data_IF_376382342033
#
_entry.id   IF_376382342033
#
_cell.length_a   1.000
_cell.length_b   1.000
_cell.length_c   1.000
_cell.angle_alpha   90.00
_cell.angle_beta   90.00
_cell.angle_gamma   90.00
#
_symmetry.space_group_name_H-M   'P 1'
#
loop_
_entity.id
_entity.type
_entity.pdbx_description
1 polymer ?
#
# COMPACT_ATOMS: atom_id res chain seq x y z
N UNK A 1 25.59 -17.99 5.30
CA UNK A 1 26.46 -16.44 5.06
C UNK A 1 26.45 -15.51 6.69
N UNK A 2 27.77 -15.01 6.54
CA UNK A 2 27.54 -13.62 7.69
C UNK A 2 27.00 -12.42 7.40
N UNK A 3 26.66 -12.26 7.96
CA UNK A 3 25.60 -10.65 8.39
C UNK A 3 26.60 -9.88 8.74
N UNK A 4 26.98 -8.82 8.26
CA UNK A 4 28.09 -7.75 8.39
C UNK A 4 27.10 -6.48 8.56
N UNK A 5 26.18 -6.30 8.02
CA UNK A 5 25.17 -5.07 8.26
C UNK A 5 23.67 -5.20 8.23
N UNK A 6 22.75 -4.83 9.11
CA UNK A 6 21.61 -4.99 8.67
C UNK A 6 21.08 -3.57 9.35
N UNK A 7 20.25 -2.96 7.89
CA UNK A 7 20.08 -1.57 8.19
C UNK A 7 18.41 -0.97 7.53
N UNK A 8 17.94 -0.12 8.19
CA UNK A 8 16.32 0.02 7.04
C UNK A 8 16.94 1.18 5.97
N UNK A 9 16.01 0.94 5.19
CA UNK A 9 16.26 1.42 3.66
C UNK A 9 14.95 1.95 3.73
N UNK A 10 14.63 3.14 2.40
CA UNK A 10 13.51 3.92 2.04
C UNK A 10 12.83 3.94 2.85
N UNK A 11 12.98 4.78 3.86
CA UNK A 11 12.13 5.38 4.71
C UNK A 11 11.35 4.54 5.87
N UNK A 12 12.19 3.81 6.21
CA UNK A 12 11.72 2.77 7.17
C UNK A 12 10.94 1.53 6.64
N UNK A 13 10.39 1.45 4.83
CA UNK A 13 9.78 0.54 4.47
C UNK A 13 10.67 -0.65 4.34
N UNK A 14 11.99 -1.05 4.19
CA UNK A 14 12.78 -2.48 3.67
C UNK A 14 13.40 -2.28 4.53
N UNK A 15 14.29 -3.50 5.27
CA UNK A 15 15.62 -4.25 5.73
C UNK A 15 16.29 -4.46 4.65
N UNK A 16 17.61 -3.52 4.60
CA UNK A 16 18.42 -4.13 3.86
C UNK A 16 19.69 -4.99 4.62
N UNK A 17 20.08 -5.99 4.25
CA UNK A 17 21.13 -7.02 4.19
C UNK A 17 22.30 -7.42 3.87
N UNK A 18 23.46 -6.71 4.32
CA UNK A 18 24.72 -7.20 3.52
C UNK A 18 25.38 -8.41 4.47
N UNK A 19 25.78 -9.28 3.38
CA UNK A 19 25.93 -10.56 4.40
C UNK A 19 27.46 -11.25 3.06
N UNK A 20 28.26 -12.35 4.09
CA UNK A 20 29.29 -12.17 3.40
C UNK A 20 28.44 -14.10 3.19
N UNK A 21 28.95 -14.43 1.90
CA UNK A 21 29.19 -16.19 1.65
C UNK A 21 30.15 -16.82 2.60
N UNK A 22 29.86 -17.35 3.01
CA UNK A 22 30.61 -18.68 3.70
C UNK A 22 31.12 -19.87 3.19
N UNK A 23 32.35 -20.39 3.13
CA UNK A 23 32.47 -21.45 2.13
C UNK A 23 32.49 -23.07 2.86
N UNK A 24 32.49 -22.92 4.06
CA UNK A 24 32.42 -23.51 4.86
C UNK A 24 31.20 -23.65 6.13
N UNK A 25 30.22 -24.39 6.34
CA UNK A 25 28.94 -24.62 7.33
C UNK A 25 29.33 -24.31 8.81
N UNK A 26 30.09 -23.27 9.06
CA UNK A 26 30.23 -22.97 10.84
C UNK A 26 29.04 -23.16 11.16
N UNK A 27 28.10 -23.91 11.76
CA UNK A 27 27.28 -23.70 12.06
C UNK A 27 27.36 -24.33 13.76
N UNK A 28 27.41 -22.88 14.04
CA UNK A 28 27.65 -22.41 15.45
C UNK A 28 26.66 -21.13 15.67
N UNK A 29 25.23 -21.71 15.19
CA UNK A 29 24.24 -20.59 15.71
C UNK A 29 23.22 -21.34 16.35
N UNK A 30 23.67 -22.03 17.47
CA UNK A 30 22.18 -22.52 18.65
C UNK A 30 21.26 -21.50 18.12
N UNK A 31 20.02 -21.61 17.63
CA UNK A 31 18.64 -20.79 17.62
C UNK A 31 18.72 -20.29 19.33
N UNK A 32 19.35 -18.79 19.65
CA UNK A 32 18.72 -18.11 20.24
C UNK A 32 17.41 -18.04 20.65
N UNK A 33 17.03 -18.81 21.47
CA UNK A 33 15.52 -19.01 21.95
C UNK A 33 15.23 -17.56 22.05
N UNK A 34 15.14 -16.38 21.97
CA UNK A 34 14.42 -15.35 22.24
C UNK A 34 13.26 -15.38 22.79
N UNK A 35 12.69 -14.49 23.44
CA UNK A 35 11.77 -14.36 24.44
C UNK A 35 10.64 -14.68 23.66
N UNK A 36 9.96 -14.98 23.48
CA UNK A 36 8.71 -15.45 22.40
C UNK A 36 7.47 -14.98 22.81
N UNK A 37 7.53 -14.66 24.17
CA UNK A 37 6.23 -13.79 24.73
C UNK A 37 6.52 -12.62 24.43
N UNK A 38 6.92 -11.51 24.36
CA UNK A 38 7.36 -9.89 23.59
C UNK A 38 6.39 -10.33 22.09
N UNK A 39 6.83 -11.67 21.46
CA UNK A 39 6.51 -11.52 19.69
C UNK A 39 5.33 -12.11 20.11
N UNK A 40 4.41 -13.01 20.45
CA UNK A 40 3.15 -13.15 21.09
C UNK A 40 2.15 -12.04 21.44
N UNK A 41 2.50 -11.06 22.19
CA UNK A 41 1.83 -10.03 22.16
C UNK A 41 1.98 -9.04 21.72
N UNK A 42 3.08 -8.73 20.78
CA UNK A 42 3.25 -7.85 19.65
C UNK A 42 2.40 -8.46 18.29
N UNK A 43 2.50 -9.47 18.02
CA UNK A 43 1.29 -10.22 17.22
C UNK A 43 -0.27 -10.16 17.35
N UNK A 44 -0.16 -10.07 19.00
CA UNK A 44 -2.07 -9.98 19.35
C UNK A 44 -2.20 -8.47 19.09
N UNK A 45 -1.37 -7.57 19.54
CA UNK A 45 -1.58 -6.27 19.56
C UNK A 45 -1.41 -5.84 17.70
N UNK A 46 -0.83 -6.16 16.84
CA UNK A 46 -0.76 -6.00 15.78
C UNK A 46 -2.36 -6.49 14.78
N UNK A 47 -2.53 -7.93 15.33
CA UNK A 47 -4.02 -8.46 15.18
C UNK A 47 -5.40 -7.67 15.15
N UNK A 48 -5.11 -6.80 16.85
CA UNK A 48 -6.27 -5.66 17.05
C UNK A 48 -5.97 -4.35 15.90
N UNK A 49 -5.05 -4.25 15.62
CA UNK A 49 -4.26 -2.77 14.99
C UNK A 49 -4.94 -3.26 13.43
N UNK A 50 -4.44 -4.12 13.02
CA UNK A 50 -4.88 -4.46 12.09
C UNK A 50 -6.60 -4.32 11.20
N UNK A 51 -7.33 -4.97 12.59
CA UNK A 51 -8.73 -5.43 12.40
C UNK A 51 -9.53 -3.59 12.05
N UNK A 52 -9.08 -2.99 13.60
CA UNK A 52 -9.28 -1.37 13.41
C UNK A 52 -9.03 -0.74 12.29
N UNK A 53 -7.99 -1.13 11.70
CA UNK A 53 -7.99 -0.21 10.63
C UNK A 53 -8.58 -0.39 9.24
N UNK A 54 -8.57 -2.37 8.90
CA UNK A 54 -9.52 -2.66 8.02
C UNK A 54 -11.21 -1.83 8.18
N UNK A 55 -11.54 -1.91 9.66
CA UNK A 55 -12.83 -2.04 9.97
C UNK A 55 -13.15 -0.46 9.40
N UNK A 56 -12.01 0.68 9.93
CA UNK A 56 -12.49 2.03 9.99
C UNK A 56 -12.37 2.49 8.15
N UNK A 57 -11.41 1.92 7.13
CA UNK A 57 -11.64 2.19 5.71
C UNK A 57 -12.79 1.26 5.12
N UNK A 58 -13.02 -0.02 5.34
CA UNK A 58 -14.49 -0.27 5.01
C UNK A 58 -15.49 0.87 5.29
N UNK A 59 -15.25 1.14 6.71
CA UNK A 59 -16.61 2.18 6.79
C UNK A 59 -16.48 3.59 5.99
N UNK A 60 -15.36 4.26 5.83
CA UNK A 60 -14.80 5.15 4.81
C UNK A 60 -15.58 5.07 3.46
N UNK A 61 -15.08 3.85 3.00
CA UNK A 61 -15.21 3.38 1.37
C UNK A 61 -16.65 3.11 1.27
N UNK A 62 -17.97 2.76 2.32
CA UNK A 62 -19.06 2.65 2.59
C UNK A 62 -19.75 4.12 2.64
N UNK A 63 -19.27 5.54 3.03
CA UNK A 63 -19.50 6.51 3.29
C UNK A 63 -19.77 7.53 2.21
N UNK A 64 -18.18 6.91 1.40
CA UNK A 64 -17.93 8.05 0.01
C UNK A 64 -19.07 7.44 -0.74
N UNK A 65 -19.30 5.66 -0.99
CA UNK A 65 -20.58 5.11 -2.03
C UNK A 65 -21.75 5.98 -1.33
N UNK A 66 -22.06 5.52 -0.45
CA UNK A 66 -23.24 6.63 0.20
C UNK A 66 -23.50 8.06 -0.30
N UNK A 67 -22.43 8.83 -0.43
CA UNK A 67 -22.73 10.32 -0.54
C UNK A 67 -22.29 10.24 -2.32
N UNK A 68 -22.16 9.67 -2.62
CA UNK A 68 -21.89 8.90 -4.15
C UNK A 68 -20.37 9.73 -4.79
N UNK A 69 -20.06 9.92 -4.37
CA UNK A 69 -18.82 10.54 -4.15
C UNK A 69 -17.40 9.99 -5.03
N UNK A 70 -16.67 9.73 -5.79
CA UNK A 70 -15.96 9.39 -6.52
C UNK A 70 -14.44 8.66 -6.10
N UNK A 71 -13.89 8.47 -6.00
CA UNK A 71 -12.55 7.61 -5.06
C UNK A 71 -12.04 6.65 -6.50
N UNK A 72 -10.32 6.94 -6.19
CA UNK A 72 -9.64 6.29 -7.19
C UNK A 72 -8.31 6.02 -6.08
N UNK A 73 -7.90 4.39 -6.40
CA UNK A 73 -6.68 4.18 -5.94
C UNK A 73 -5.28 4.73 -6.45
N UNK A 74 -4.06 5.14 -6.28
CA UNK A 74 -2.89 5.54 -6.62
C UNK A 74 -2.22 4.67 -6.25
N UNK A 75 -1.45 3.81 -7.25
CA UNK A 75 -0.48 2.35 -7.25
C UNK A 75 -1.16 1.12 -7.09
N UNK A 76 -1.39 0.42 -8.19
CA UNK A 76 -1.70 -0.69 -8.75
C UNK A 76 -0.57 -1.72 -8.56
N UNK A 77 0.16 -1.68 -7.35
CA UNK A 77 1.02 -2.61 -6.86
C UNK A 77 0.28 -4.02 -5.46
N UNK A 78 1.19 -4.56 -5.31
CA UNK A 78 0.71 -5.62 -4.39
C UNK A 78 0.12 -4.89 -2.98
N UNK A 79 0.17 -3.26 -2.29
CA UNK A 79 -0.59 -2.53 -1.44
C UNK A 79 -1.80 -2.11 -2.08
N UNK A 80 -1.73 -1.83 -2.85
CA UNK A 80 -2.61 -1.44 -3.53
C UNK A 80 -3.78 -2.47 -3.58
N UNK A 81 -3.63 -3.75 -4.62
CA UNK A 81 -4.41 -4.44 -4.79
C UNK A 81 -4.96 -5.30 -3.70
N UNK A 82 -4.16 -5.13 -2.65
CA UNK A 82 -4.22 -5.89 -1.01
C UNK A 82 -5.57 -5.01 -0.61
N UNK A 83 -5.12 -3.41 -0.29
CA UNK A 83 -6.32 -2.73 0.17
C UNK A 83 -7.49 -3.37 -0.64
N UNK A 84 -7.64 -3.15 -2.25
CA UNK A 84 -8.37 -3.04 -2.61
C UNK A 84 -9.61 -4.78 -2.14
N UNK A 85 -9.13 -5.65 -2.58
CA UNK A 85 -9.69 -7.07 -2.21
C UNK A 85 -9.73 -6.68 -0.51
N UNK A 86 -9.51 -5.89 0.42
CA UNK A 86 -9.97 -6.24 1.78
C UNK A 86 -10.66 -5.00 2.39
N UNK A 87 -10.60 -3.50 1.48
CA UNK A 87 -11.31 -2.52 2.45
C UNK A 87 -13.17 -2.24 0.86
N UNK A 88 -12.60 -2.48 -0.55
CA UNK A 88 -13.78 -2.24 -1.19
C UNK A 88 -14.73 -4.00 -1.70
N UNK A 89 -15.33 -4.00 -0.84
CA UNK A 89 -16.11 -5.08 -0.69
C UNK A 89 -17.48 -4.59 -1.76
N UNK A 90 -17.99 -3.33 -1.78
CA UNK A 90 -18.88 -2.93 -2.83
C UNK A 90 -18.44 -1.59 -4.06
N UNK A 91 -16.90 -1.95 -4.18
CA UNK A 91 -16.47 -1.64 -5.41
C UNK A 91 -16.97 -0.52 -5.57
N UNK A 92 -17.08 0.52 -4.22
CA UNK A 92 -16.96 2.21 -4.58
C UNK A 92 -15.82 2.78 -5.15
N UNK A 93 -14.33 2.20 -5.28
CA UNK A 93 -13.33 3.05 -5.93
C UNK A 93 -13.65 2.53 -7.09
N UNK A 94 -13.56 3.58 -8.00
CA UNK A 94 -13.49 3.18 -9.64
C UNK A 94 -12.69 2.81 -10.23
N UNK A 95 -11.43 3.54 -9.75
CA UNK A 95 -10.23 3.39 -10.95
C UNK A 95 -9.03 2.96 -10.21
N UNK A 96 -7.78 1.87 -9.99
CA UNK A 96 -6.57 2.33 -10.11
C UNK A 96 -5.77 3.00 -10.82
N UNK A 97 -4.82 3.89 -10.27
CA UNK A 97 -3.94 5.05 -11.04
C UNK A 97 -2.28 4.25 -10.96
N UNK A 98 -2.00 3.65 -12.32
CA UNK A 98 -0.14 3.58 -11.97
C UNK A 98 0.21 4.19 -13.09
N UNK A 99 1.48 4.74 -12.66
CA UNK A 99 2.43 5.64 -13.80
C UNK A 99 2.46 3.92 -14.86
N UNK A 100 3.07 2.69 -14.11
CA UNK A 100 3.73 1.84 -14.97
C UNK A 100 2.91 1.76 -16.64
N UNK A 101 3.07 2.04 -18.02
CA UNK A 101 2.29 1.96 -18.92
C UNK A 101 1.83 0.53 -19.17
N UNK A 102 3.06 -0.43 -18.77
CA UNK A 102 2.63 -2.11 -18.86
C UNK A 102 1.12 -2.37 -18.18
N UNK A 103 0.82 -2.01 -17.17
CA UNK A 103 -0.45 -1.79 -16.56
C UNK A 103 -1.49 -1.00 -16.63
N UNK A 104 -1.20 0.07 -17.65
CA UNK A 104 -2.15 1.15 -17.88
C UNK A 104 -3.18 0.19 -19.29
N UNK A 105 -4.52 -0.20 -19.04
CA UNK A 105 -5.94 -0.66 -19.79
C UNK A 105 -5.84 -2.22 -18.79
N UNK A 106 -4.94 -2.39 -17.92
CA UNK A 106 -5.55 -3.56 -17.04
C UNK A 106 -6.37 -4.02 -16.33
N UNK A 107 -6.37 -5.05 -15.53
CA UNK A 107 -7.51 -4.75 -14.52
C UNK A 107 -7.16 -5.47 -12.87
N UNK A 108 -7.53 -4.55 -11.78
CA UNK A 108 -6.89 -5.34 -10.56
C UNK A 108 -7.22 -6.70 -10.48
N UNK A 109 -6.59 -7.77 -10.27
CA UNK A 109 -6.68 -8.89 -9.66
C UNK A 109 -7.90 -8.86 -8.23
N UNK A 110 -8.71 -9.88 -8.65
CA UNK A 110 -10.02 -10.30 -7.42
C UNK A 110 -10.90 -8.35 -7.49
N UNK A 111 -10.95 -7.98 -7.68
CA UNK A 111 -11.40 -6.85 -7.61
C UNK A 111 -12.20 -5.98 -8.69
N UNK A 112 -11.56 -6.34 -9.94
CA UNK A 112 -11.49 -5.69 -11.16
C UNK A 112 -11.68 -4.11 -11.72
N UNK A 113 -11.09 -3.31 -11.33
CA UNK A 113 -10.84 -1.84 -11.08
C UNK A 113 -9.95 -2.01 -12.37
N UNK A 114 -10.13 -1.02 -13.35
CA UNK A 114 -9.24 -0.98 -14.63
C UNK A 114 -8.14 0.09 -14.22
N UNK A 115 -7.05 -0.09 -14.31
CA UNK A 115 -5.65 0.61 -14.01
C UNK A 115 -5.67 1.91 -15.45
N UNK A 116 -5.36 2.68 -14.95
CA UNK A 116 -5.94 4.05 -15.59
C UNK A 116 -4.50 4.49 -15.38
N UNK A 117 -4.06 5.65 -16.45
CA UNK A 117 -2.72 7.13 -16.22
C UNK A 117 -3.56 7.87 -15.33
N UNK A 118 -2.41 8.59 -15.11
CA UNK A 118 -3.06 10.34 -14.45
C UNK A 118 -3.65 11.17 -15.29
N UNK A 119 -3.35 10.93 -16.61
CA UNK A 119 -3.78 12.12 -17.45
C UNK A 119 -5.48 11.20 -17.26
N UNK A 120 -5.76 10.37 -17.39
CA UNK A 120 -7.06 9.77 -17.16
C UNK A 120 -7.82 10.37 -16.00
N UNK A 121 -7.29 11.13 -15.12
CA UNK A 121 -7.75 11.71 -14.16
C UNK A 121 -8.23 12.91 -14.16
N UNK A 122 -8.38 13.85 -15.00
CA UNK A 122 -9.12 14.85 -15.91
C UNK A 122 -10.39 14.48 -16.28
N UNK A 123 -10.67 13.30 -16.82
CA UNK A 123 -11.91 12.97 -17.21
C UNK A 123 -12.84 12.25 -16.18
N UNK A 124 -12.12 11.62 -15.25
CA UNK A 124 -12.57 10.91 -13.85
C UNK A 124 -12.85 12.02 -12.93
N UNK A 125 -12.25 12.95 -12.67
CA UNK A 125 -12.53 14.05 -11.59
C UNK A 125 -12.97 13.35 -10.58
N UNK A 126 -11.92 12.85 -9.77
CA UNK A 126 -11.99 12.15 -8.33
C UNK A 126 -12.44 13.07 -7.42
N UNK A 127 -13.40 13.05 -6.45
CA UNK A 127 -13.62 13.32 -4.85
C UNK A 127 -12.48 13.21 -4.43
N UNK A 128 -11.81 12.21 -4.10
CA UNK A 128 -10.82 11.04 -3.35
C UNK A 128 -9.92 10.57 -3.70
N UNK A 129 -8.72 11.07 -4.03
CA UNK A 129 -7.69 9.75 -3.99
C UNK A 129 -6.71 9.33 -2.76
N UNK A 130 -6.79 7.71 -3.21
CA UNK A 130 -6.32 6.74 -1.57
C UNK A 130 -4.86 6.47 -2.37
N UNK A 131 -3.69 7.00 -1.67
CA UNK A 131 -2.11 6.95 -2.01
C UNK A 131 -1.93 5.60 -1.22
N UNK A 132 -1.03 4.51 -1.91
CA UNK A 132 -0.93 3.76 -1.05
C UNK A 132 0.76 3.29 -0.52
N UNK A 133 1.63 4.59 -0.94
CA UNK A 133 3.06 4.92 -0.21
C UNK A 133 2.84 6.08 -0.03
N UNK A 134 3.28 6.41 1.35
CA UNK A 134 3.42 8.29 1.76
C UNK A 134 4.15 8.87 1.33
N UNK A 135 5.26 8.15 0.35
CA UNK A 135 6.57 8.96 0.02
C UNK A 135 6.11 10.00 -1.38
N UNK A 136 5.12 9.42 -1.75
CA UNK A 136 4.68 10.06 -3.07
C UNK A 136 3.47 10.83 -3.03
N UNK A 137 3.18 10.98 -1.85
CA UNK A 137 1.58 11.88 -1.73
C UNK A 137 2.21 13.48 -2.03
N UNK A 138 3.22 13.95 -1.74
CA UNK A 138 3.90 15.26 -2.29
C UNK A 138 4.20 15.51 -3.59
N UNK A 139 4.19 14.71 -4.36
CA UNK A 139 4.63 14.30 -6.02
C UNK A 139 3.11 14.11 -6.37
N UNK A 140 2.28 13.61 -5.88
CA UNK A 140 0.86 13.35 -6.49
C UNK A 140 0.09 14.24 -6.23
N UNK A 141 0.00 15.24 -5.17
CA UNK A 141 -0.20 16.52 -4.99
C UNK A 141 0.24 17.32 -6.16
N UNK A 142 1.22 17.61 -6.41
CA UNK A 142 1.88 19.08 -7.09
C UNK A 142 1.74 18.29 -8.73
N UNK A 143 1.00 17.43 -9.18
CA UNK A 143 0.73 16.59 -10.37
C UNK A 143 -0.80 16.69 -10.37
N UNK A 144 -1.36 16.39 -9.18
CA UNK A 144 -2.83 17.25 -9.56
C UNK A 144 -3.06 18.48 -9.69
N UNK A 145 -2.03 19.39 -8.98
CA UNK A 145 -2.27 20.78 -8.89
C UNK A 145 -1.75 21.46 -10.09
N UNK A 146 -1.25 20.94 -11.00
CA UNK A 146 -0.60 21.18 -12.21
C UNK A 146 -1.86 20.46 -13.39
N UNK A 147 -2.52 20.08 -13.13
CA UNK A 147 -3.81 19.49 -14.05
C UNK A 147 -4.89 20.05 -13.49
N UNK A 148 -5.11 21.24 -12.60
CA UNK A 148 -6.17 21.41 -11.65
C UNK A 148 -7.06 20.74 -11.06
N UNK A 149 -6.77 19.73 -10.66
CA UNK A 149 -7.78 18.46 -10.03
C UNK A 149 -7.53 18.76 -8.81
N UNK A 150 -8.74 18.81 -8.77
CA UNK A 150 -9.35 19.18 -6.93
C UNK A 150 -9.59 18.20 -6.33
N UNK A 151 -8.71 17.22 -5.69
CA UNK A 151 -9.06 16.12 -4.69
C UNK A 151 -8.65 16.17 -2.99
N UNK A 152 -9.19 14.96 -2.53
CA UNK A 152 -8.60 15.13 -0.99
C UNK A 152 -7.69 13.74 -1.41
N UNK A 153 -6.47 14.12 -0.94
CA UNK A 153 -5.30 12.96 -0.77
C UNK A 153 -5.31 12.38 0.67
N UNK A 154 -5.23 11.25 0.36
CA UNK A 154 -4.84 10.36 1.94
C UNK A 154 -4.40 9.30 1.43
N UNK A 155 -3.11 8.67 2.53
CA UNK A 155 -2.96 7.60 2.34
C UNK A 155 -3.49 6.17 3.55
N UNK A 156 -3.32 5.50 2.47
CA UNK A 156 -4.08 4.21 3.38
C UNK A 156 -2.72 3.09 4.19
#
# INVERSE_FOLDING_TARGET
FLAKKIEHCFGDQFIGIEAIALTSPEVNSTPTTGDTSSLASSAAQFGKFYNSKVYKWKEWVDAISKRGEKAVIWGAGSKGVTFLNIADGDRAIQYAVDLNPDKQGRYVAGTGQEIISPEYLEQVRPDHILVTNPLYVSEIRQMLSDREITAEVSCV
#
